data_IF_728948695157
#
_entry.id   IF_728948695157
#
_cell.length_a   1.000
_cell.length_b   1.000
_cell.length_c   1.000
_cell.angle_alpha   90.00
_cell.angle_beta   90.00
_cell.angle_gamma   90.00
#
_symmetry.space_group_name_H-M   'P 1'
#
loop_
_entity.id
_entity.type
_entity.pdbx_description
1 polymer ?
#
# COMPACT_ATOMS: atom_id res chain seq x y z
N UNK A 1 -23.85 -8.29 19.05
CA UNK A 1 -24.53 -8.61 18.01
C UNK A 1 -23.18 -8.48 16.37
N UNK A 2 -23.52 -9.57 15.97
CA UNK A 2 -22.99 -9.11 14.62
C UNK A 2 -24.06 -8.58 13.58
N UNK A 3 -23.00 -7.63 12.96
CA UNK A 3 -23.87 -7.10 11.89
C UNK A 3 -23.95 -7.75 10.78
N UNK A 4 -25.32 -8.02 10.32
CA UNK A 4 -25.78 -8.91 9.33
C UNK A 4 -25.38 -8.10 7.79
N UNK A 5 -24.72 -7.30 7.92
CA UNK A 5 -24.54 -6.47 6.46
C UNK A 5 -23.28 -5.79 6.53
N UNK A 6 -23.02 -6.10 5.35
CA UNK A 6 -21.71 -5.59 5.01
C UNK A 6 -21.35 -3.92 5.50
N UNK A 7 -20.12 -4.02 5.93
CA UNK A 7 -19.63 -2.42 6.03
C UNK A 7 -20.49 -1.33 4.62
N UNK A 8 -19.26 -1.99 3.71
CA UNK A 8 -19.99 -1.47 2.47
C UNK A 8 -20.98 -2.08 1.33
N UNK A 9 -22.30 -0.78 1.62
CA UNK A 9 -23.43 -1.25 1.00
C UNK A 9 -23.47 -1.45 -0.13
N UNK A 10 -22.37 -0.22 -1.02
CA UNK A 10 -22.35 -0.14 -2.44
C UNK A 10 -20.80 0.68 -2.65
N UNK A 11 -20.29 0.99 -3.47
CA UNK A 11 -18.89 1.95 -4.07
C UNK A 11 -19.05 1.87 -5.48
N UNK A 12 -19.16 3.39 -6.10
CA UNK A 12 -19.53 3.38 -7.25
C UNK A 12 -18.09 3.57 -8.21
N UNK A 13 -18.25 1.84 -8.76
CA UNK A 13 -17.16 1.91 -9.69
C UNK A 13 -16.72 2.51 -10.83
N UNK A 14 -17.97 3.38 -11.19
CA UNK A 14 -17.76 4.62 -12.29
C UNK A 14 -16.90 6.14 -11.74
N UNK A 15 -16.47 6.24 -10.41
CA UNK A 15 -16.11 7.42 -9.66
C UNK A 15 -14.86 7.75 -10.25
N UNK A 16 -14.59 8.81 -10.39
CA UNK A 16 -13.11 9.45 -11.29
C UNK A 16 -12.32 8.75 -10.41
N UNK A 17 -11.97 8.42 -8.72
CA UNK A 17 -10.63 7.84 -7.92
C UNK A 17 -11.02 6.11 -8.45
N UNK A 18 -11.40 5.60 -9.17
CA UNK A 18 -11.37 3.95 -9.47
C UNK A 18 -11.06 4.01 -11.11
N UNK A 19 -11.15 5.10 -11.79
CA UNK A 19 -10.36 5.75 -12.96
C UNK A 19 -9.18 6.24 -13.03
N UNK A 20 -8.73 6.41 -12.03
CA UNK A 20 -7.37 7.11 -11.95
C UNK A 20 -6.41 6.31 -12.10
N UNK A 21 -5.24 6.58 -12.97
CA UNK A 21 -4.45 5.68 -13.15
C UNK A 21 -3.62 4.84 -11.90
N UNK A 22 -3.13 5.68 -10.75
CA UNK A 22 -2.99 6.09 -9.45
C UNK A 22 -3.52 4.86 -8.55
N UNK A 23 -4.90 4.73 -8.73
CA UNK A 23 -6.13 3.81 -7.88
C UNK A 23 -6.05 2.56 -8.56
N UNK A 24 -5.60 2.44 -10.10
CA UNK A 24 -5.67 1.30 -10.18
C UNK A 24 -3.89 0.65 -10.15
N UNK A 25 -2.97 1.14 -10.40
CA UNK A 25 -1.49 0.73 -9.80
C UNK A 25 -1.74 0.40 -8.51
N UNK A 26 -2.44 0.88 -7.72
CA UNK A 26 -2.39 0.64 -5.70
C UNK A 26 -3.39 -0.18 -5.82
N UNK A 27 -4.19 -1.09 -6.73
CA UNK A 27 -5.23 -2.21 -6.97
C UNK A 27 -4.34 -3.17 -6.90
N UNK A 28 -3.66 -3.05 -8.18
CA UNK A 28 -2.89 -4.22 -8.87
C UNK A 28 -1.65 -4.58 -7.83
N UNK A 29 -1.06 -3.71 -7.10
CA UNK A 29 -0.11 -3.77 -5.94
C UNK A 29 -1.33 -5.19 -4.64
N UNK A 30 -2.46 -4.55 -4.61
CA UNK A 30 -2.83 -5.33 -3.74
C UNK A 30 -3.16 -6.54 -4.03
N UNK A 31 -3.01 -6.85 -5.29
CA UNK A 31 -4.00 -8.20 -5.42
C UNK A 31 -3.15 -9.09 -5.44
N UNK A 32 -1.47 -8.98 -5.30
CA UNK A 32 -0.02 -9.48 -4.96
C UNK A 32 0.34 -10.22 -4.01
N UNK A 33 -0.14 -9.63 -3.29
CA UNK A 33 0.22 -9.88 -1.45
C UNK A 33 -0.72 -11.06 -0.85
N UNK A 34 -0.54 -11.94 -0.97
CA UNK A 34 -0.71 -13.33 -0.09
C UNK A 34 -0.84 -13.18 1.60
N UNK A 35 -1.68 -13.38 2.06
CA UNK A 35 -1.74 -13.22 3.54
C UNK A 35 -0.88 -13.65 4.54
N UNK A 36 -0.04 -15.30 3.55
CA UNK A 36 0.55 -15.88 4.36
C UNK A 36 2.32 -15.28 5.09
N UNK A 37 2.17 -14.58 6.07
CA UNK A 37 3.55 -14.09 6.40
C UNK A 37 4.11 -15.88 6.93
N UNK A 38 5.72 -15.11 6.59
CA UNK A 38 6.93 -16.30 7.51
C UNK A 38 7.32 -16.69 6.04
N UNK A 39 7.11 -16.22 4.90
CA UNK A 39 8.04 -16.96 3.45
C UNK A 39 8.63 -15.65 3.19
N UNK A 40 10.09 -15.86 2.62
CA UNK A 40 10.77 -15.08 2.18
C UNK A 40 10.41 -14.28 1.05
N UNK A 41 9.86 -13.27 0.61
CA UNK A 41 9.16 -12.43 -0.57
C UNK A 41 10.38 -12.56 -1.61
N UNK A 42 10.30 -13.25 -2.76
CA UNK A 42 10.61 -12.60 -4.17
C UNK A 42 10.18 -12.19 -5.30
N UNK A 43 10.18 -11.17 -4.66
CA UNK A 43 9.36 -10.09 -5.91
C UNK A 43 9.97 -10.52 -7.57
N UNK A 44 8.48 -11.29 -8.14
CA UNK A 44 8.74 -11.55 -9.60
C UNK A 44 9.04 -10.42 -10.27
N UNK A 45 9.50 -10.43 -11.40
CA UNK A 45 9.58 -9.70 -12.44
C UNK A 45 7.98 -8.27 -12.88
N UNK A 46 7.06 -8.85 -12.73
CA UNK A 46 5.68 -8.22 -12.38
C UNK A 46 5.23 -7.55 -12.01
N UNK A 47 5.74 -7.90 -10.08
CA UNK A 47 5.56 -7.01 -9.00
C UNK A 47 6.44 -6.51 -8.91
N UNK A 48 7.73 -6.48 -9.21
CA UNK A 48 8.85 -5.17 -9.46
C UNK A 48 8.42 -4.12 -10.59
N UNK A 49 7.65 -4.45 -11.93
CA UNK A 49 6.98 -3.67 -12.66
C UNK A 49 5.75 -2.81 -12.15
N UNK A 50 5.07 -3.14 -11.48
CA UNK A 50 3.83 -2.79 -10.59
C UNK A 50 4.31 -1.97 -9.51
N UNK A 51 5.39 -2.01 -8.86
CA UNK A 51 5.61 -1.32 -8.10
C UNK A 51 6.51 -0.03 -8.43
N UNK A 52 6.94 -0.31 -9.46
CA UNK A 52 7.68 0.94 -10.33
C UNK A 52 6.65 2.06 -11.27
N UNK A 53 5.50 0.95 -11.93
CA UNK A 53 4.11 1.77 -12.18
C UNK A 53 3.89 2.95 -11.32
N UNK A 54 3.02 1.97 -9.50
CA UNK A 54 2.69 2.27 -9.25
C UNK A 54 3.43 4.12 -8.12
N UNK A 55 4.81 3.78 -8.19
CA UNK A 55 5.55 4.93 -7.82
C UNK A 55 5.97 6.16 -8.41
N UNK A 56 5.88 5.71 -10.04
CA UNK A 56 5.82 6.62 -10.95
C UNK A 56 4.64 7.25 -10.80
N UNK A 57 3.15 6.98 -10.81
CA UNK A 57 2.11 7.77 -10.90
C UNK A 57 1.73 8.48 -9.63
N UNK A 58 2.44 7.99 -8.50
CA UNK A 58 2.11 8.40 -7.36
C UNK A 58 2.40 9.71 -7.01
N UNK A 59 4.33 9.97 -7.36
CA UNK A 59 4.82 10.72 -7.72
C UNK A 59 4.57 11.92 -8.52
N UNK A 60 4.27 11.36 -9.33
CA UNK A 60 3.69 12.28 -10.42
C UNK A 60 2.13 13.35 -9.86
N UNK A 61 1.22 12.81 -8.96
CA UNK A 61 0.29 13.33 -8.53
C UNK A 61 0.72 14.97 -7.57
N UNK A 62 -0.37 15.84 -7.82
CA UNK A 62 -0.05 16.90 -7.00
C UNK A 62 0.15 17.27 -5.38
N UNK A 63 0.00 16.23 -4.64
CA UNK A 63 -0.35 15.88 -3.40
C UNK A 63 1.71 15.40 -3.04
N UNK A 64 2.15 14.39 -3.95
CA UNK A 64 3.35 14.22 -4.04
C UNK A 64 4.65 15.11 -4.29
N UNK A 65 4.26 15.98 -5.24
CA UNK A 65 4.52 17.11 -5.26
C UNK A 65 4.95 18.38 -4.20
N UNK A 66 3.95 18.43 -3.82
CA UNK A 66 3.97 19.01 -2.29
C UNK A 66 4.88 18.05 -1.02
N UNK A 67 4.58 17.03 -0.99
CA UNK A 67 5.49 16.41 -0.22
C UNK A 67 7.05 16.90 -0.56
N UNK A 68 7.28 16.25 -1.85
CA UNK A 68 8.28 16.62 -2.40
C UNK A 68 9.11 17.98 -1.86
N UNK A 69 8.37 19.13 -2.02
CA UNK A 69 8.98 20.68 -1.62
C UNK A 69 8.66 21.10 -0.30
N UNK A 70 7.84 20.26 0.50
CA UNK A 70 7.98 20.10 2.05
C UNK A 70 9.30 19.25 2.53
N UNK A 71 9.30 18.10 2.32
CA UNK A 71 10.50 17.92 2.29
C UNK A 71 12.00 18.65 2.58
N UNK A 72 12.05 18.66 0.93
CA UNK A 72 13.25 19.52 0.49
C UNK A 72 13.66 21.49 1.38
N UNK A 73 12.35 21.66 1.98
CA UNK A 73 12.41 22.70 2.76
C UNK A 73 12.47 22.47 4.52
N UNK A 74 11.76 21.53 4.85
CA UNK A 74 11.48 21.00 6.31
C UNK A 74 12.21 20.00 6.77
N UNK A 75 12.65 19.00 5.74
CA UNK A 75 13.25 17.39 5.89
C UNK A 75 14.61 17.97 7.06
N UNK A 76 14.94 16.91 8.16
CA UNK A 76 16.02 17.19 8.92
C UNK A 76 16.79 16.09 8.61
N UNK A 77 16.16 14.93 8.03
CA UNK A 77 16.97 13.40 7.74
C UNK A 77 17.76 13.46 6.40
N UNK A 78 19.09 13.09 6.40
CA UNK A 78 20.03 13.22 5.03
C UNK A 78 19.48 13.08 3.89
N UNK A 79 18.92 12.13 4.42
CA UNK A 79 18.29 11.54 2.79
C UNK A 79 17.20 12.89 2.02
N UNK A 80 16.18 13.25 2.83
CA UNK A 80 15.67 14.20 2.71
C UNK A 80 16.38 15.37 2.10
N UNK A 81 17.54 16.08 2.50
CA UNK A 81 18.31 17.26 2.24
C UNK A 81 18.29 16.58 0.47
N UNK A 82 18.79 15.38 0.17
CA UNK A 82 19.79 15.23 -1.45
C UNK A 82 17.93 14.83 -2.01
N UNK A 83 17.18 15.07 -1.81
CA UNK A 83 15.94 14.90 -2.66
C UNK A 83 16.10 16.52 -3.91
N UNK A 84 15.63 16.48 -5.34
CA UNK A 84 15.92 17.19 -6.12
C UNK A 84 14.78 17.13 -6.77
N UNK A 85 14.54 15.89 -7.04
CA UNK A 85 13.64 15.34 -8.46
C UNK A 85 12.47 14.65 -7.95
N UNK A 86 11.49 14.23 -8.65
CA UNK A 86 10.34 13.47 -8.33
C UNK A 86 11.18 11.44 -8.43
N UNK A 87 11.83 11.96 -9.08
CA UNK A 87 12.86 10.13 -9.21
C UNK A 87 13.65 10.04 -7.90
N UNK A 88 14.33 11.26 -7.31
CA UNK A 88 14.89 10.82 -5.64
C UNK A 88 13.90 10.50 -4.79
N UNK A 89 12.59 11.02 -4.64
CA UNK A 89 11.43 10.76 -4.19
C UNK A 89 10.77 9.56 -3.91
N UNK A 90 11.02 9.12 -5.51
CA UNK A 90 10.93 7.62 -6.10
C UNK A 90 11.57 6.58 -5.26
N UNK A 91 12.63 6.82 -5.80
CA UNK A 91 13.81 6.31 -4.82
C UNK A 91 13.22 6.25 -3.11
N UNK A 92 13.50 7.16 -2.70
CA UNK A 92 13.57 7.25 -0.82
C UNK A 92 11.92 6.12 -0.51
N UNK A 93 10.49 6.49 -1.55
CA UNK A 93 9.39 5.51 -1.74
C UNK A 93 9.66 4.42 -1.26
N UNK A 94 10.98 4.17 -2.16
CA UNK A 94 10.64 2.62 -2.73
C UNK A 94 11.20 1.58 -1.78
N UNK A 95 12.45 2.80 -1.39
CA UNK A 95 13.19 2.09 -0.09
C UNK A 95 12.50 2.13 1.58
N UNK A 96 11.38 2.97 1.74
CA UNK A 96 10.81 3.11 2.80
C UNK A 96 9.48 1.64 2.81
N UNK A 97 9.08 1.13 1.39
CA UNK A 97 7.82 1.05 1.81
C UNK A 97 8.09 -0.38 1.05
N UNK A 98 9.09 -0.74 0.22
CA UNK A 98 8.96 -2.06 -0.53
C UNK A 98 10.03 -2.60 -0.31
N UNK A 99 11.26 -1.90 0.26
CA UNK A 99 12.29 -2.70 0.51
C UNK A 99 12.55 -3.54 1.79
N UNK A 100 12.65 -5.02 1.66
CA UNK A 100 12.15 -6.08 2.46
C UNK A 100 13.18 -5.46 4.18
N UNK A 101 12.57 -5.38 4.74
CA UNK A 101 13.01 -5.32 6.71
C UNK A 101 12.71 -6.58 7.20
N UNK A 102 13.65 -6.88 8.43
CA UNK A 102 13.65 -8.06 8.84
C UNK A 102 12.96 -7.64 10.32
N UNK A 103 11.74 -8.55 10.14
CA UNK A 103 10.39 -8.57 11.58
C UNK A 103 10.36 -9.42 12.46
N UNK A 104 10.60 -10.73 11.68
CA UNK A 104 10.98 -12.47 12.29
C UNK A 104 11.83 -13.06 12.00
N UNK A 105 11.54 -13.07 10.30
CA UNK A 105 13.13 -13.90 9.79
C UNK A 105 14.18 -12.87 9.08
N UNK A 106 15.20 -12.85 8.20
CA UNK A 106 15.45 -12.13 6.88
C UNK A 106 14.05 -11.73 6.27
N UNK A 107 14.01 -10.97 5.30
CA UNK A 107 13.36 -10.06 4.32
C UNK A 107 11.97 -11.07 4.53
N UNK A 108 11.16 -10.59 5.73
CA UNK A 108 9.83 -11.79 5.58
C UNK A 108 8.64 -10.40 5.54
N UNK A 109 8.61 -9.72 5.37
CA UNK A 109 7.76 -8.29 5.59
C UNK A 109 8.14 -7.00 4.70
N UNK A 110 7.55 -6.05 4.47
CA UNK A 110 7.52 -4.55 3.45
C UNK A 110 6.85 -3.56 4.32
N UNK A 111 6.84 -2.32 4.70
CA UNK A 111 6.25 -1.20 5.01
C UNK A 111 5.07 -1.04 4.41
N UNK A 112 4.59 -1.26 2.84
CA UNK A 112 3.67 -1.50 2.32
C UNK A 112 2.53 -2.69 2.57
N UNK A 113 3.06 -4.03 2.70
CA UNK A 113 2.07 -5.00 3.31
C UNK A 113 1.54 -4.86 4.91
N UNK A 114 2.52 -4.29 5.65
CA UNK A 114 2.05 -3.59 7.20
C UNK A 114 1.00 -2.95 7.18
N UNK A 115 1.13 -1.41 6.40
CA UNK A 115 0.40 -0.52 6.45
C UNK A 115 -0.92 -0.32 5.17
N UNK A 116 -0.75 -1.09 4.09
CA UNK A 116 -1.77 -1.07 3.28
C UNK A 116 -2.49 -2.40 2.69
N UNK A 117 -2.09 -3.64 2.92
CA UNK A 117 -2.39 -4.77 2.81
C UNK A 117 -3.53 -5.61 4.22
N UNK A 118 -2.55 -5.09 4.80
CA UNK A 118 -2.83 -5.93 6.12
C UNK A 118 -1.87 -7.61 5.96
N UNK A 119 -1.88 -7.37 8.13
CA UNK A 119 -1.03 -8.88 7.84
C UNK A 119 -1.74 -10.19 8.99
N UNK A 120 -2.02 -11.43 8.60
CA UNK A 120 -2.65 -12.22 8.97
C UNK A 120 -1.42 -12.78 10.03
N UNK A 121 -1.78 -12.76 11.42
CA UNK A 121 -1.16 -13.46 12.36
C UNK A 121 -2.04 -14.13 13.74
N UNK A 122 -1.61 -14.98 13.56
CA UNK A 122 -2.78 -16.39 14.37
C UNK A 122 -4.22 -16.63 14.35
N UNK A 123 -4.51 -16.57 12.95
CA UNK A 123 -5.92 -16.25 12.57
C UNK A 123 -6.59 -15.07 12.75
N UNK A 124 -5.84 -13.80 13.44
CA UNK A 124 -6.74 -12.73 13.67
C UNK A 124 -5.62 -11.43 12.79
N UNK A 125 -6.73 -10.97 11.76
CA UNK A 125 -6.30 -10.02 11.19
C UNK A 125 -5.54 -8.82 11.49
N UNK A 126 -4.53 -8.51 11.44
CA UNK A 126 -4.34 -6.84 11.97
C UNK A 126 -3.50 -5.70 10.68
N UNK A 127 -3.38 -4.28 11.36
CA UNK A 127 -3.09 -3.63 9.96
C UNK A 127 -4.24 -3.05 8.84
N UNK A 128 -5.13 -4.25 8.93
CA UNK A 128 -6.10 -3.50 7.77
C UNK A 128 -7.17 -2.08 7.84
N UNK A 129 -6.65 -0.96 7.76
CA UNK A 129 -6.94 0.40 7.86
C UNK A 129 -7.38 0.94 6.71
N UNK A 130 -6.76 -0.02 5.55
CA UNK A 130 -6.93 0.54 3.95
C UNK A 130 -8.36 0.37 4.08
N UNK A 131 -9.01 1.58 3.52
CA UNK A 131 -10.84 1.21 3.35
C UNK A 131 -10.57 0.39 1.66
N UNK A 132 -9.58 0.83 0.79
CA UNK A 132 -9.60 0.25 -0.73
C UNK A 132 -9.60 -1.26 -0.47
N UNK A 133 -8.01 -1.50 0.53
CA UNK A 133 -8.46 -3.08 0.85
C UNK A 133 -9.42 -3.64 1.61
N UNK A 134 -9.96 -3.29 2.76
CA UNK A 134 -11.00 -3.57 3.35
C UNK A 134 -12.27 -3.63 2.53
N UNK A 135 -12.39 -3.00 1.14
CA UNK A 135 -13.85 -2.87 0.51
C UNK A 135 -13.70 -4.20 -0.53
N UNK A 136 -12.36 -4.45 -1.03
CA UNK A 136 -12.09 -5.28 -1.52
C UNK A 136 -12.51 -7.03 -1.00
N UNK A 137 -11.56 -6.77 0.20
CA UNK A 137 -11.62 -7.97 0.97
C UNK A 137 -12.79 -8.50 1.91
N UNK A 138 -13.93 -7.18 1.90
CA UNK A 138 -15.59 -7.55 2.04
C UNK A 138 -16.21 -8.28 0.96
N UNK A 139 -15.81 -7.64 -0.36
CA UNK A 139 -16.53 -8.50 -1.49
C UNK A 139 -15.70 -9.66 -1.83
N UNK A 140 -14.90 -9.99 -1.15
CA UNK A 140 -14.15 -11.44 -1.72
C UNK A 140 -14.75 -12.33 -0.76
N UNK A 141 -15.38 -11.46 0.28
CA UNK A 141 -16.04 -12.59 1.51
C UNK A 141 -15.20 -12.85 2.71
N UNK A 142 -13.66 -12.17 2.67
CA UNK A 142 -12.53 -12.70 3.39
C UNK A 142 -12.74 -11.62 4.64
N UNK A 143 -13.65 -10.91 4.94
CA UNK A 143 -13.48 -9.89 5.92
C UNK A 143 -15.43 -9.93 6.37
N UNK A 144 -15.33 -10.08 7.48
CA UNK A 144 -16.76 -10.02 8.24
C UNK A 144 -16.79 -9.05 9.51
N UNK A 145 -17.84 -7.67 8.66
CA UNK A 145 -17.47 -6.54 9.78
C UNK A 145 -18.92 -6.81 10.86
N UNK A 146 -18.46 -6.24 12.18
CA UNK A 146 -19.17 -6.74 13.23
C UNK A 146 -19.30 -5.42 13.74
N UNK A 147 -19.62 -4.25 13.65
CA UNK A 147 -20.15 -3.35 13.85
C UNK A 147 -19.12 -1.98 14.42
N UNK A 148 -19.42 -1.04 14.75
CA UNK A 148 -18.67 0.14 15.57
C UNK A 148 -19.18 0.88 16.85
#
# INVERSE_FOLDING_TARGET
DPCDSPLFASCDKNHAFWKSPVTKAFVALLDNYERETGKAEVFTRTEKREMDEFLDLLVATPHMRFVLEYLQRHGRDARAKKLRSALDLKHLLFDLWFAPYRRFKPNDSSGFEHVFVGEESRGAITGLHNWVQFYLEEKKGNVNYLGW
#
